data_IF_717180342604
#
_entry.id   IF_717180342604
#
_cell.length_a   1.000
_cell.length_b   1.000
_cell.length_c   1.000
_cell.angle_alpha   90.00
_cell.angle_beta   90.00
_cell.angle_gamma   90.00
#
_symmetry.space_group_name_H-M   'P 1'
#
loop_
_entity.id
_entity.type
_entity.pdbx_description
1 polymer ?
#
# COMPACT_ATOMS: atom_id res chain seq x y z
N UNK A 1 -4.77 -8.35 74.84
CA UNK A 1 -3.58 -8.59 74.36
C UNK A 1 -4.47 -9.42 72.86
N UNK A 2 -5.36 -10.23 73.30
CA UNK A 2 -6.40 -10.86 72.36
C UNK A 2 -7.38 -10.38 71.22
N UNK A 3 -8.24 -8.90 71.74
CA UNK A 3 -8.57 -8.17 71.54
C UNK A 3 -7.82 -7.27 70.40
N UNK A 4 -6.45 -6.67 70.76
CA UNK A 4 -6.32 -6.39 70.32
C UNK A 4 -5.74 -7.06 68.40
N UNK A 5 -5.10 -7.90 68.70
CA UNK A 5 -4.86 -9.29 67.33
C UNK A 5 -6.25 -9.56 66.54
N UNK A 6 -7.19 -9.45 67.28
CA UNK A 6 -8.65 -9.38 66.06
C UNK A 6 -8.88 -8.39 65.53
N UNK A 7 -8.81 -7.18 66.07
CA UNK A 7 -9.53 -6.23 65.62
C UNK A 7 -7.74 -5.64 64.65
N UNK A 8 -6.96 -6.07 64.52
CA UNK A 8 -5.91 -5.52 63.60
C UNK A 8 -6.17 -6.84 62.47
N UNK A 9 -6.34 -8.13 62.77
CA UNK A 9 -7.02 -9.03 61.69
C UNK A 9 -7.86 -8.74 60.93
N UNK A 10 -8.91 -8.27 61.40
CA UNK A 10 -10.13 -7.80 60.80
C UNK A 10 -9.85 -6.44 59.86
N UNK A 11 -8.91 -5.46 60.57
CA UNK A 11 -8.64 -4.28 59.27
C UNK A 11 -7.19 -4.91 58.55
N UNK A 12 -6.77 -5.54 58.77
CA UNK A 12 -6.02 -6.75 57.50
C UNK A 12 -6.52 -6.96 56.67
N UNK A 13 -7.54 -7.60 56.94
CA UNK A 13 -8.58 -8.50 55.78
C UNK A 13 -9.37 -7.51 55.13
N UNK A 14 -10.24 -6.51 55.56
CA UNK A 14 -10.66 -5.58 55.19
C UNK A 14 -9.91 -4.78 54.42
N UNK A 15 -8.39 -4.34 54.06
CA UNK A 15 -7.63 -3.54 53.70
C UNK A 15 -7.02 -4.51 52.31
N UNK A 16 -7.02 -5.90 52.93
CA UNK A 16 -6.91 -7.07 51.27
C UNK A 16 -8.24 -6.83 50.51
N UNK A 17 -9.06 -6.50 51.27
CA UNK A 17 -10.93 -6.77 50.26
C UNK A 17 -10.82 -5.51 48.98
N UNK A 18 -9.99 -4.14 49.79
CA UNK A 18 -10.46 -2.67 49.33
C UNK A 18 -8.86 -2.60 48.24
N UNK A 19 -7.92 -4.12 48.56
CA UNK A 19 -7.37 -3.53 47.52
C UNK A 19 -7.76 -4.79 46.36
N UNK A 20 -8.59 -5.88 46.33
CA UNK A 20 -8.69 -6.49 45.55
C UNK A 20 -9.65 -6.21 44.84
N UNK A 21 -10.77 -5.37 45.20
CA UNK A 21 -11.88 -4.11 44.43
C UNK A 21 -11.42 -3.22 43.59
N UNK A 22 -9.78 -2.45 44.44
CA UNK A 22 -9.17 -2.11 43.37
C UNK A 22 -8.76 -2.24 41.69
N UNK A 23 -7.75 -3.69 42.08
CA UNK A 23 -7.71 -4.57 41.68
C UNK A 23 -8.15 -5.14 40.15
N UNK A 24 -9.86 -4.75 40.46
CA UNK A 24 -10.84 -5.18 39.84
C UNK A 24 -11.06 -3.60 38.75
N UNK A 25 -10.74 -2.70 39.12
CA UNK A 25 -11.41 -1.37 38.68
C UNK A 25 -10.25 -0.88 37.54
N UNK A 26 -8.92 -1.81 37.27
CA UNK A 26 -8.40 -1.53 35.94
C UNK A 26 -8.83 -2.30 34.97
N UNK A 27 -10.06 -2.56 34.52
CA UNK A 27 -10.38 -2.80 33.17
C UNK A 27 -10.25 -1.75 32.52
N UNK A 28 -8.62 -2.21 32.09
CA UNK A 28 -8.10 -1.70 30.86
C UNK A 28 -9.48 -2.05 29.83
N UNK A 29 -10.15 -1.10 29.60
CA UNK A 29 -10.70 -0.54 28.17
C UNK A 29 -9.83 -0.63 27.05
N UNK A 30 -8.88 -2.04 26.80
CA UNK A 30 -8.20 -2.29 25.62
C UNK A 30 -9.25 -3.39 25.03
N UNK A 31 -10.76 -2.19 24.92
CA UNK A 31 -11.41 -2.61 23.66
C UNK A 31 -10.02 -2.37 22.67
N UNK A 32 -9.92 -3.45 21.25
CA UNK A 32 -8.67 -3.57 20.98
C UNK A 32 -8.58 -2.81 19.88
N UNK A 33 -7.43 -1.80 20.60
CA UNK A 33 -7.26 -0.47 19.24
C UNK A 33 -6.77 -1.18 18.05
N UNK A 34 -7.21 -1.29 16.88
CA UNK A 34 -6.91 -1.91 15.63
C UNK A 34 -5.59 -0.85 14.88
N UNK A 35 -4.15 -1.45 14.79
CA UNK A 35 -3.24 -0.98 14.58
C UNK A 35 -2.94 -0.40 12.69
N UNK A 36 -3.32 0.39 12.19
CA UNK A 36 -3.29 0.60 10.88
C UNK A 36 -2.16 1.18 10.54
N UNK A 37 -1.14 0.08 9.61
CA UNK A 37 0.20 0.98 9.12
C UNK A 37 -0.25 1.41 7.77
N UNK A 38 0.81 2.38 7.02
CA UNK A 38 0.77 2.75 6.14
C UNK A 38 2.20 2.35 5.14
N UNK A 39 2.27 2.41 4.05
CA UNK A 39 3.39 2.56 3.82
C UNK A 39 4.08 4.28 3.48
N UNK A 40 5.19 4.49 3.12
CA UNK A 40 5.46 5.96 3.33
C UNK A 40 5.64 6.48 1.75
N UNK A 41 4.20 5.97 1.02
CA UNK A 41 3.98 6.74 -0.50
C UNK A 41 2.63 7.17 -0.14
N UNK A 42 2.02 7.97 -1.11
CA UNK A 42 0.82 8.95 -0.92
C UNK A 42 -0.05 7.92 -0.98
N UNK A 43 -0.46 6.85 -1.97
CA UNK A 43 -1.68 6.14 -2.06
C UNK A 43 -1.67 5.23 -0.85
N UNK A 44 -0.81 4.55 -0.26
CA UNK A 44 -1.12 3.74 0.87
C UNK A 44 -1.36 4.52 1.72
N UNK A 45 -0.80 6.04 2.10
CA UNK A 45 -1.54 6.70 3.27
C UNK A 45 -2.58 6.92 2.94
N UNK A 46 -3.42 7.63 1.93
CA UNK A 46 -4.51 7.49 1.54
C UNK A 46 -5.29 6.35 1.74
N UNK A 47 -5.01 5.37 1.56
CA UNK A 47 -5.76 4.23 1.40
C UNK A 47 -6.01 3.68 3.32
N UNK A 48 -4.55 3.76 3.63
CA UNK A 48 -4.78 3.61 5.03
C UNK A 48 -5.48 4.46 6.00
N UNK A 49 -6.01 5.58 5.81
CA UNK A 49 -6.79 6.75 5.99
C UNK A 49 -8.31 6.29 5.98
N UNK A 50 -8.49 5.88 4.96
CA UNK A 50 -9.57 5.97 4.51
C UNK A 50 -9.91 4.36 5.17
N UNK A 51 -9.10 3.21 5.48
CA UNK A 51 -9.30 1.88 6.56
C UNK A 51 -9.31 2.83 7.73
N UNK A 52 -8.92 3.54 8.52
CA UNK A 52 -8.95 4.34 9.74
C UNK A 52 -10.10 4.19 10.17
N UNK A 53 -10.75 5.59 8.81
CA UNK A 53 -12.01 6.25 9.09
C UNK A 53 -13.54 5.39 9.00
N UNK A 54 -12.92 4.39 8.00
CA UNK A 54 -14.50 3.43 8.23
C UNK A 54 -14.70 2.42 9.05
N UNK A 55 -13.29 1.84 10.05
CA UNK A 55 -13.78 1.07 11.63
C UNK A 55 -13.72 2.27 12.16
N UNK A 56 -13.63 3.65 12.61
CA UNK A 56 -13.73 4.20 13.30
C UNK A 56 -15.49 4.53 13.10
N UNK A 57 -15.76 4.76 11.99
CA UNK A 57 -17.54 4.65 12.15
C UNK A 57 -18.03 3.72 12.14
N UNK A 58 -17.98 2.46 12.61
CA UNK A 58 -18.15 1.17 12.97
C UNK A 58 -18.39 1.32 14.47
N UNK A 59 -17.57 2.04 15.08
CA UNK A 59 -16.84 2.69 16.79
C UNK A 59 -15.96 1.59 16.92
N UNK A 60 -15.12 0.93 15.94
CA UNK A 60 -13.32 0.37 16.58
C UNK A 60 -12.75 1.55 16.91
N UNK A 61 -11.89 1.25 17.65
CA UNK A 61 -10.81 2.47 17.88
C UNK A 61 -9.77 1.71 17.24
N UNK A 62 -8.98 2.82 16.52
CA UNK A 62 -7.89 2.90 15.72
C UNK A 62 -6.51 3.52 16.04
N UNK A 63 -5.24 3.10 15.91
CA UNK A 63 -4.33 3.96 15.88
C UNK A 63 -3.53 3.47 14.88
N UNK A 64 -3.09 4.71 14.26
CA UNK A 64 -2.43 5.41 13.03
C UNK A 64 -1.16 5.08 12.83
N UNK A 65 -0.96 4.14 12.33
CA UNK A 65 1.16 3.74 12.07
C UNK A 65 1.52 4.31 10.81
N UNK A 66 1.90 5.23 10.70
CA UNK A 66 2.22 5.99 8.93
C UNK A 66 3.61 5.78 8.62
N UNK A 67 4.08 5.52 7.46
CA UNK A 67 5.54 6.01 6.90
C UNK A 67 6.64 4.90 7.49
N UNK A 68 6.19 3.82 7.17
CA UNK A 68 7.00 2.82 6.87
C UNK A 68 7.30 2.32 6.08
N UNK A 69 8.69 1.85 5.64
CA UNK A 69 9.91 1.67 4.55
C UNK A 69 8.66 0.28 4.27
N UNK A 70 8.27 -0.11 2.80
CA UNK A 70 7.87 -1.26 2.07
C UNK A 70 8.31 -2.41 2.85
N UNK A 71 9.72 -3.07 2.80
CA UNK A 71 10.43 -3.89 3.10
C UNK A 71 9.93 -3.99 4.54
N UNK A 72 9.50 -3.46 5.71
CA UNK A 72 9.46 -3.37 6.91
C UNK A 72 8.09 -3.39 7.77
N UNK A 73 7.07 -2.76 6.79
CA UNK A 73 5.50 -3.49 6.50
C UNK A 73 5.09 -4.94 6.80
N UNK A 74 5.79 -5.45 6.12
CA UNK A 74 5.29 -6.89 5.78
C UNK A 74 5.84 -7.75 7.68
N UNK A 75 6.84 -7.45 7.82
CA UNK A 75 7.69 -7.84 8.98
C UNK A 75 6.87 -7.34 10.47
N UNK A 76 6.20 -6.47 10.30
CA UNK A 76 5.40 -5.80 11.44
C UNK A 76 4.30 -6.17 11.38
N UNK A 77 3.55 -6.83 10.35
CA UNK A 77 2.48 -7.55 10.71
C UNK A 77 2.64 -8.83 11.44
N UNK A 78 3.55 -9.53 10.46
CA UNK A 78 3.77 -10.69 11.28
C UNK A 78 4.54 -10.61 12.57
N UNK A 79 5.48 -9.92 13.07
CA UNK A 79 5.67 -9.30 14.60
C UNK A 79 4.44 -9.03 15.28
N UNK A 80 2.99 -9.14 14.41
CA UNK A 80 2.29 -8.32 16.09
C UNK A 80 1.80 -6.71 15.95
N UNK A 81 2.98 -5.97 15.65
CA UNK A 81 3.45 -5.03 15.76
C UNK A 81 2.01 -3.90 15.02
N UNK A 82 1.82 -4.72 13.77
CA UNK A 82 0.29 -3.69 13.42
C UNK A 82 -0.67 -4.87 13.34
N UNK A 83 -1.90 -4.57 12.72
CA UNK A 83 -2.85 -5.21 12.83
C UNK A 83 -3.55 -5.11 11.41
N UNK A 84 -3.27 -4.42 10.13
CA UNK A 84 -3.60 -4.13 8.97
C UNK A 84 -2.82 -3.09 8.18
N UNK A 85 -2.91 -3.53 6.83
CA UNK A 85 -2.46 -2.49 5.71
C UNK A 85 -3.14 -2.81 4.96
N UNK A 86 -2.40 -1.76 3.62
CA UNK A 86 -2.98 -2.21 1.95
C UNK A 86 -1.91 -2.18 1.13
N UNK A 87 -2.13 -3.80 1.12
CA UNK A 87 -1.23 -4.79 0.65
C UNK A 87 -1.31 -4.96 -1.02
N UNK A 88 -0.09 -5.12 -2.02
CA UNK A 88 -0.17 -5.18 -3.35
C UNK A 88 -0.17 -6.93 -4.00
N UNK A 89 -1.09 -7.40 -4.39
CA UNK A 89 -0.95 -8.99 -4.87
C UNK A 89 0.33 -9.15 -5.26
N UNK A 90 0.88 -8.02 -6.85
CA UNK A 90 2.24 -8.76 -7.27
C UNK A 90 3.30 -8.66 -5.76
N UNK A 91 3.14 -7.69 -5.34
CA UNK A 91 4.50 -7.68 -4.09
C UNK A 91 4.23 -9.01 -3.21
N UNK A 92 3.19 -9.13 -2.77
CA UNK A 92 2.86 -10.42 -2.18
C UNK A 92 2.98 -11.90 -2.61
N UNK A 93 3.15 -11.76 -4.01
CA UNK A 93 3.56 -13.10 -5.04
C UNK A 93 5.44 -13.13 -4.99
N UNK A 94 5.70 -11.70 -5.58
CA UNK A 94 7.11 -12.31 -6.03
C UNK A 94 8.14 -11.48 -4.80
N UNK A 95 7.77 -10.67 -4.16
CA UNK A 95 8.68 -10.03 -3.22
C UNK A 95 8.52 -11.04 -1.95
N UNK A 96 7.28 -10.68 -1.40
CA UNK A 96 7.27 -11.84 -0.18
C UNK A 96 7.31 -13.36 0.26
N UNK A 97 6.33 -14.00 -1.41
CA UNK A 97 6.30 -15.38 -1.46
C UNK A 97 7.53 -15.66 -1.60
N UNK A 98 8.14 -14.95 -2.90
CA UNK A 98 8.95 -15.07 -3.79
C UNK A 98 8.67 -16.33 -5.05
N UNK A 99 7.37 -16.33 -5.39
CA UNK A 99 7.17 -16.65 -6.55
C UNK A 99 7.97 -16.47 -7.92
N UNK A 100 7.40 -17.28 -9.06
CA UNK A 100 7.93 -16.66 -10.23
C UNK A 100 6.80 -15.93 -11.13
N UNK A 101 6.92 -14.87 -12.24
CA UNK A 101 6.00 -14.45 -12.70
C UNK A 101 4.56 -15.02 -12.94
N UNK A 102 3.59 -14.80 -12.72
CA UNK A 102 2.14 -14.77 -12.84
C UNK A 102 1.46 -13.80 -13.25
N UNK A 103 0.96 -14.03 -14.50
CA UNK A 103 0.00 -12.67 -15.02
C UNK A 103 -1.85 -12.87 -14.78
N UNK A 104 -1.53 -14.09 -14.38
CA UNK A 104 -3.43 -13.63 -14.15
C UNK A 104 -4.05 -13.26 -13.10
N UNK A 105 -4.73 -12.44 -12.89
CA UNK A 105 -5.01 -11.63 -11.32
C UNK A 105 -5.59 -12.76 -10.39
N UNK A 106 -6.34 -13.55 -11.62
CA UNK A 106 -7.71 -14.58 -9.92
C UNK A 106 -6.69 -15.31 -9.86
N UNK A 107 -5.37 -16.20 -10.37
CA UNK A 107 -4.35 -16.65 -9.43
C UNK A 107 -3.39 -16.50 -8.75
N UNK A 108 -3.40 -14.82 -8.82
CA UNK A 108 -2.43 -14.39 -8.28
C UNK A 108 -2.90 -13.81 -6.90
N UNK A 109 -3.58 -13.67 -6.58
CA UNK A 109 -5.08 -13.92 -5.74
C UNK A 109 -5.13 -14.72 -5.06
N UNK A 110 -5.68 -15.83 -5.81
CA UNK A 110 -6.01 -17.21 -5.10
C UNK A 110 -4.10 -17.35 -4.35
N UNK A 111 -3.17 -17.55 -4.78
CA UNK A 111 -2.35 -17.37 -4.85
C UNK A 111 -1.59 -16.85 -3.02
N UNK A 112 -1.59 -15.63 -3.24
CA UNK A 112 -1.06 -14.69 -2.08
C UNK A 112 -2.38 -14.99 -0.95
N UNK A 113 -3.80 -15.26 -1.28
CA UNK A 113 -3.93 -15.42 0.25
C UNK A 113 -4.19 -16.64 0.77
N UNK A 114 -4.45 -17.24 0.10
CA UNK A 114 -3.90 -18.96 0.69
C UNK A 114 -2.41 -19.19 1.20
N UNK A 115 -1.68 -18.76 0.61
CA UNK A 115 -0.18 -19.02 1.45
C UNK A 115 0.01 -18.12 2.32
N UNK A 116 -0.86 -16.72 2.52
CA UNK A 116 -0.16 -15.75 3.59
C UNK A 116 -1.11 -16.65 4.87
N UNK A 117 -2.37 -16.99 4.64
CA UNK A 117 -3.09 -17.20 5.83
C UNK A 117 -2.56 -18.60 6.22
N UNK A 118 -1.65 -19.43 5.25
CA UNK A 118 -1.20 -20.57 5.99
C UNK A 118 0.10 -20.07 6.50
N UNK A 119 0.96 -19.20 5.81
CA UNK A 119 2.13 -19.17 6.96
C UNK A 119 2.50 -18.47 7.87
N UNK A 120 1.01 -17.28 7.52
CA UNK A 120 1.40 -16.16 8.28
C UNK A 120 0.29 -15.69 9.18
N UNK A 121 -0.52 -16.54 9.04
CA UNK A 121 -2.52 -16.17 10.26
C UNK A 121 -2.45 -14.74 9.62
N UNK A 122 -2.59 -14.72 8.36
CA UNK A 122 -2.69 -12.64 7.76
C UNK A 122 -4.10 -13.41 6.50
N UNK A 123 -5.26 -12.58 6.45
CA UNK A 123 -6.04 -12.62 5.93
C UNK A 123 -5.77 -11.68 4.80
N UNK A 124 -6.22 -12.13 3.55
CA UNK A 124 -6.28 -11.09 2.46
C UNK A 124 -7.94 -10.89 2.26
N UNK A 125 -8.59 -9.28 2.36
CA UNK A 125 -9.58 -9.48 2.07
C UNK A 125 -9.95 -9.10 0.81
N UNK A 126 -11.04 -8.80 -0.01
CA UNK A 126 -11.24 -8.73 -1.21
C UNK A 126 -10.45 -7.26 -2.08
N UNK A 127 -9.88 -7.99 -3.06
CA UNK A 127 -9.22 -7.04 -3.84
C UNK A 127 -9.84 -5.86 -4.41
N UNK A 128 -9.38 -4.51 -4.94
CA UNK A 128 -9.80 -3.80 -5.76
C UNK A 128 -10.02 -3.71 -7.35
N UNK A 129 -10.42 -3.18 -8.51
CA UNK A 129 -10.11 -2.92 -9.16
C UNK A 129 -8.86 -2.22 -9.59
N UNK A 130 -7.65 -1.49 -8.40
CA UNK A 130 -6.88 -0.76 -8.64
C UNK A 130 -5.83 -1.61 -9.19
N UNK A 131 -5.02 -1.20 -9.99
CA UNK A 131 -3.88 -2.05 -10.45
C UNK A 131 -2.49 -0.87 -10.85
N UNK A 132 -1.77 -0.93 -9.30
CA UNK A 132 -0.73 -0.09 -9.27
C UNK A 132 0.58 -0.63 -9.34
N UNK A 133 1.15 -1.09 -10.96
CA UNK A 133 2.30 -1.77 -11.72
C UNK A 133 3.19 -0.95 -11.39
N UNK A 134 4.68 -1.12 -11.26
CA UNK A 134 5.49 -0.65 -12.12
C UNK A 134 4.68 -0.03 -13.48
N UNK A 135 5.39 1.27 -14.07
CA UNK A 135 5.66 1.41 -15.53
C UNK A 135 6.29 1.93 -15.88
N UNK A 136 6.20 2.68 -17.15
CA UNK A 136 7.16 3.22 -17.94
C UNK A 136 6.18 4.42 -18.45
N UNK A 137 6.96 5.76 -18.88
CA UNK A 137 6.11 6.69 -19.49
C UNK A 137 7.29 7.63 -20.55
N UNK A 138 6.95 8.09 -21.56
CA UNK A 138 7.27 9.16 -21.96
C UNK A 138 6.38 10.60 -21.99
N UNK A 139 7.55 11.45 -22.70
CA UNK A 139 6.42 12.73 -22.96
C UNK A 139 5.67 12.88 -24.00
N UNK A 140 4.58 13.45 -23.77
CA UNK A 140 3.79 13.70 -24.99
C UNK A 140 4.68 13.73 -26.15
N UNK A 141 5.59 14.95 -26.01
CA UNK A 141 6.04 15.26 -27.66
C UNK A 141 7.12 14.26 -27.93
N UNK A 142 7.50 13.20 -27.05
CA UNK A 142 8.56 12.23 -27.33
C UNK A 142 7.43 11.24 -28.02
N UNK A 143 6.41 11.16 -27.60
CA UNK A 143 5.37 10.04 -27.60
C UNK A 143 4.77 10.21 -29.39
N UNK A 144 4.67 11.21 -30.08
CA UNK A 144 4.14 12.19 -30.84
C UNK A 144 5.25 11.99 -32.13
N UNK A 145 6.44 12.45 -31.90
CA UNK A 145 7.55 12.30 -32.53
C UNK A 145 7.50 11.05 -33.32
N UNK A 146 8.15 10.15 -32.29
CA UNK A 146 8.40 8.66 -32.59
C UNK A 146 7.27 7.38 -32.62
N UNK A 147 6.03 8.04 -32.00
CA UNK A 147 4.84 6.92 -32.69
C UNK A 147 4.96 6.58 -30.93
N UNK A 148 5.93 6.40 -29.96
CA UNK A 148 5.76 5.38 -28.99
C UNK A 148 4.46 5.76 -27.98
N UNK A 149 3.58 4.00 -28.01
CA UNK A 149 2.87 3.89 -27.10
C UNK A 149 2.48 2.87 -26.26
N UNK A 150 3.80 1.50 -26.65
CA UNK A 150 4.48 0.68 -26.00
C UNK A 150 5.38 0.30 -25.27
N UNK A 151 5.61 -0.65 -24.50
CA UNK A 151 7.28 -0.56 -24.23
C UNK A 151 7.89 -0.97 -25.08
N UNK A 152 7.62 -1.90 -25.67
CA UNK A 152 8.03 -2.00 -26.92
C UNK A 152 8.55 -1.06 -28.17
N UNK A 153 7.66 -0.45 -28.25
CA UNK A 153 8.14 1.09 -29.18
C UNK A 153 9.20 1.45 -28.31
N UNK A 154 9.08 1.62 -26.75
CA UNK A 154 10.37 2.54 -26.32
C UNK A 154 11.70 1.88 -26.70
N UNK A 155 11.62 0.31 -26.63
CA UNK A 155 12.31 -0.27 -26.57
C UNK A 155 13.35 -0.46 -27.89
N UNK A 156 12.40 -0.27 -28.78
CA UNK A 156 13.15 -0.18 -30.79
C UNK A 156 13.67 1.63 -30.64
N UNK A 157 13.19 2.25 -29.81
CA UNK A 157 13.86 4.07 -30.28
C UNK A 157 14.70 4.06 -28.97
N UNK A 158 15.29 3.19 -28.41
CA UNK A 158 15.83 3.34 -26.79
C UNK A 158 17.33 4.56 -27.08
N UNK A 159 17.94 3.97 -28.11
CA UNK A 159 19.55 4.30 -28.71
C UNK A 159 18.94 5.92 -29.02
N UNK A 160 17.86 6.47 -29.11
CA UNK A 160 17.86 7.99 -29.44
C UNK A 160 17.14 8.39 -28.16
N UNK A 161 16.73 8.07 -26.92
CA UNK A 161 16.49 8.51 -26.03
C UNK A 161 17.01 8.69 -24.70
N UNK A 162 16.90 9.47 -23.67
CA UNK A 162 17.41 9.82 -22.46
C UNK A 162 16.52 8.96 -21.26
N UNK A 163 16.79 8.58 -20.71
CA UNK A 163 15.66 7.46 -19.50
C UNK A 163 16.06 8.05 -17.98
N UNK A 164 15.46 8.37 -17.25
CA UNK A 164 15.52 8.70 -15.82
C UNK A 164 14.83 7.50 -15.51
N UNK A 165 15.26 6.90 -14.18
CA UNK A 165 15.00 5.81 -13.16
C UNK A 165 14.77 6.27 -11.98
N UNK A 166 14.12 5.65 -10.47
CA UNK A 166 14.61 6.09 -9.68
C UNK A 166 15.23 4.99 -9.43
N UNK A 167 16.27 4.97 -7.81
CA UNK A 167 17.19 3.62 -7.54
C UNK A 167 16.86 2.47 -7.30
N UNK A 168 16.23 2.59 -7.09
CA UNK A 168 15.44 0.91 -6.53
C UNK A 168 15.09 -0.01 -7.71
N UNK A 169 14.66 0.93 -9.20
CA UNK A 169 13.84 0.45 -9.88
C UNK A 169 14.82 -0.69 -11.28
N UNK A 170 16.03 0.33 -11.13
CA UNK A 170 17.59 0.00 -11.51
C UNK A 170 17.90 -1.76 -11.18
N UNK A 171 17.33 -2.05 -9.76
CA UNK A 171 17.96 -2.88 -8.90
C UNK A 171 17.20 -3.99 -8.27
N UNK A 172 15.72 -3.84 -8.44
CA UNK A 172 14.65 -4.88 -8.33
C UNK A 172 14.43 -5.89 -8.96
N UNK A 173 14.37 -7.05 -9.26
CA UNK A 173 14.15 -8.47 -9.81
C UNK A 173 13.26 -7.56 -10.28
N UNK A 174 11.85 -6.81 -9.90
CA UNK A 174 10.79 -6.69 -10.82
C UNK A 174 11.15 -5.42 -11.55
N UNK A 175 11.96 -4.67 -11.79
CA UNK A 175 11.89 -3.51 -12.22
C UNK A 175 12.95 -3.69 -13.35
N UNK A 176 13.82 -3.00 -13.54
CA UNK A 176 14.70 -2.78 -14.56
C UNK A 176 15.10 -4.43 -15.31
N UNK A 177 15.70 -5.51 -14.54
CA UNK A 177 16.02 -6.99 -14.64
C UNK A 177 14.66 -7.49 -15.60
N UNK A 178 13.48 -7.34 -14.99
CA UNK A 178 12.83 -8.35 -15.64
C UNK A 178 12.35 -7.54 -16.85
N UNK A 179 12.44 -6.59 -16.84
CA UNK A 179 11.77 -5.51 -18.42
C UNK A 179 13.03 -6.34 -19.53
N UNK A 180 14.23 -6.31 -19.30
CA UNK A 180 15.13 -6.96 -20.21
C UNK A 180 15.05 -8.19 -20.21
N UNK A 181 14.76 -9.00 -19.71
CA UNK A 181 14.05 -10.44 -19.58
C UNK A 181 12.97 -10.55 -20.03
N UNK A 182 12.16 -9.49 -20.00
CA UNK A 182 11.04 -10.13 -21.68
C UNK A 182 11.08 -9.19 -22.68
N UNK A 183 11.43 -7.96 -22.47
CA UNK A 183 11.76 -7.02 -23.28
C UNK A 183 13.24 -6.76 -24.66
N UNK A 184 14.42 -7.78 -24.37
CA UNK A 184 15.49 -7.63 -24.37
C UNK A 184 15.97 -6.20 -23.73
N UNK A 185 17.27 -5.66 -24.21
CA UNK A 185 18.42 -4.36 -23.48
C UNK A 185 17.95 -3.47 -23.92
N UNK A 186 18.08 -3.09 -23.29
CA UNK A 186 17.17 -1.17 -23.40
C UNK A 186 18.81 -0.32 -23.58
N UNK A 187 19.18 -0.01 -24.69
CA UNK A 187 20.12 0.79 -25.35
C UNK A 187 20.14 1.96 -25.09
N UNK A 188 19.69 2.69 -24.40
CA UNK A 188 19.34 4.39 -24.29
C UNK A 188 20.52 5.03 -24.08
N UNK A 189 20.50 6.31 -25.19
CA UNK A 189 20.99 7.41 -25.44
C UNK A 189 22.25 7.68 -24.41
N UNK A 190 21.38 8.05 -23.51
CA UNK A 190 21.58 8.06 -21.98
C UNK A 190 20.78 7.41 -20.83
N UNK A 191 21.71 7.43 -19.89
CA UNK A 191 20.58 6.92 -18.48
C UNK A 191 20.76 7.62 -17.22
N UNK A 192 20.46 7.99 -16.12
CA UNK A 192 20.79 8.25 -14.92
C UNK A 192 19.22 8.21 -14.38
N UNK A 193 19.69 8.15 -13.09
CA UNK A 193 19.07 7.70 -11.34
C UNK A 193 18.87 9.15 -11.00
N UNK A 194 17.93 9.42 -10.58
CA UNK A 194 17.47 10.63 -9.77
C UNK A 194 16.34 10.26 -8.56
N UNK A 195 16.19 11.63 -7.57
CA UNK A 195 14.99 11.13 -6.73
C UNK A 195 12.91 10.94 -7.61
N UNK A 196 12.82 10.51 -6.87
CA UNK A 196 11.71 9.86 -7.12
C UNK A 196 10.51 11.26 -8.13
N UNK A 197 10.60 12.30 -6.60
CA UNK A 197 10.16 13.56 -6.89
C UNK A 197 10.30 14.72 -7.94
N UNK A 198 11.60 14.41 -8.40
CA UNK A 198 12.09 15.02 -9.70
C UNK A 198 11.85 14.64 -11.12
N UNK A 199 11.44 13.37 -11.29
CA UNK A 199 10.75 12.82 -12.50
C UNK A 199 10.54 13.62 -13.73
N UNK A 200 8.39 13.75 -13.18
CA UNK A 200 7.96 14.69 -13.69
C UNK A 200 8.48 15.93 -14.09
N UNK A 201 9.09 16.64 -13.41
CA UNK A 201 9.87 17.83 -13.81
C UNK A 201 11.11 17.46 -14.96
N UNK A 202 11.64 16.83 -14.62
CA UNK A 202 12.56 16.64 -15.66
C UNK A 202 12.19 16.21 -16.93
N UNK A 203 10.97 15.21 -16.90
CA UNK A 203 10.38 15.41 -18.21
C UNK A 203 10.09 16.20 -19.14
N UNK A 204 9.20 17.26 -18.09
CA UNK A 204 8.31 18.31 -18.47
C UNK A 204 9.60 19.00 -18.99
N UNK A 205 10.46 19.16 -18.72
CA UNK A 205 11.72 20.14 -19.02
C UNK A 205 12.12 19.90 -20.23
N UNK A 206 12.42 18.72 -20.53
CA UNK A 206 13.02 18.25 -21.40
C UNK A 206 14.12 17.67 -21.64
N UNK A 207 14.56 17.62 -19.87
CA UNK A 207 15.79 16.58 -19.59
C UNK A 207 16.15 15.49 -19.70
N UNK A 208 14.77 14.46 -19.81
CA UNK A 208 14.83 13.18 -20.25
C UNK A 208 13.84 13.40 -21.40
N UNK A 209 13.62 12.14 -21.66
CA UNK A 209 12.49 11.91 -22.86
C UNK A 209 11.87 10.40 -22.40
N UNK A 210 12.51 9.92 -21.77
CA UNK A 210 11.58 8.64 -21.12
C UNK A 210 11.45 8.28 -19.47
N UNK A 211 11.29 8.16 -18.63
CA UNK A 211 11.28 7.72 -17.19
C UNK A 211 10.26 6.70 -16.77
N UNK A 212 10.82 5.77 -15.17
CA UNK A 212 9.70 5.17 -14.62
C UNK A 212 8.69 5.90 -14.15
N UNK A 213 7.71 5.16 -13.68
CA UNK A 213 6.38 5.68 -12.96
C UNK A 213 5.89 4.68 -12.41
N UNK A 214 4.72 4.83 -11.87
CA UNK A 214 3.87 3.68 -11.33
C UNK A 214 2.02 4.55 -12.09
N UNK A 215 1.57 2.74 -12.20
CA UNK A 215 0.38 3.05 -13.17
C UNK A 215 -0.82 3.81 -12.71
N UNK A 216 -0.90 3.82 -11.23
CA UNK A 216 -1.11 4.88 -10.45
C UNK A 216 -0.75 6.68 -9.81
N UNK A 217 0.11 6.91 -10.56
CA UNK A 217 0.75 8.56 -10.24
C UNK A 217 -0.44 9.41 -10.65
N UNK A 218 -0.25 10.33 -9.44
CA UNK A 218 -1.55 11.19 -10.02
C UNK A 218 -1.17 12.06 -10.89
N UNK A 219 0.36 12.59 -11.25
CA UNK A 219 0.43 13.51 -12.46
C UNK A 219 -0.16 12.73 -13.84
N UNK A 220 -0.11 11.69 -13.79
CA UNK A 220 -0.18 10.64 -14.93
C UNK A 220 -1.77 11.45 -15.39
N UNK A 221 -2.59 12.37 -14.81
CA UNK A 221 -3.56 12.94 -15.10
C UNK A 221 -3.25 14.67 -16.30
N UNK A 222 -2.05 14.58 -15.82
CA UNK A 222 -1.50 16.28 -17.14
C UNK A 222 -1.10 15.59 -18.62
N UNK A 223 -1.89 16.29 -19.37
CA UNK A 223 -1.93 15.87 -20.67
C UNK A 223 -0.40 16.04 -21.05
N UNK A 224 0.69 16.32 -20.62
CA UNK A 224 2.03 16.37 -20.90
C UNK A 224 2.78 15.10 -21.05
N UNK A 225 2.16 13.73 -20.61
CA UNK A 225 2.75 12.53 -20.29
C UNK A 225 1.98 11.62 -21.46
N UNK A 226 3.27 10.25 -21.29
CA UNK A 226 2.05 9.43 -22.12
C UNK A 226 2.78 7.76 -20.92
N UNK A 227 1.40 7.40 -20.13
CA UNK A 227 1.92 6.05 -19.82
C UNK A 227 1.81 4.94 -20.77
N UNK A 228 3.17 4.22 -21.01
CA UNK A 228 3.49 3.47 -22.22
C UNK A 228 2.68 1.66 -21.84
N UNK A 229 1.80 1.05 -22.61
CA UNK A 229 1.30 0.01 -22.58
C UNK A 229 2.27 -1.09 -22.46
N UNK A 230 2.45 -1.99 -21.53
CA UNK A 230 2.80 -3.50 -21.16
C UNK A 230 2.43 -4.69 -22.15
N UNK A 231 2.91 -4.13 -23.15
CA UNK A 231 2.40 -5.30 -24.41
C UNK A 231 2.73 -6.53 -24.19
N UNK A 232 3.80 -7.11 -23.74
CA UNK A 232 4.32 -8.26 -23.48
C UNK A 232 4.04 -8.75 -22.30
N UNK A 233 3.42 -7.94 -21.01
CA UNK A 233 2.92 -8.22 -19.80
C UNK A 233 3.84 -8.61 -18.82
N UNK A 234 5.05 -7.92 -18.53
CA UNK A 234 6.53 -7.96 -18.20
C UNK A 234 5.96 -8.09 -16.82
N UNK A 235 5.10 -7.35 -15.94
CA UNK A 235 5.08 -7.38 -14.55
C UNK A 235 3.35 -7.99 -14.15
N UNK A 236 3.65 -8.89 -12.76
CA UNK A 236 2.11 -9.61 -12.45
C UNK A 236 1.51 -8.15 -12.21
N UNK A 237 -0.39 -8.43 -12.19
CA UNK A 237 -0.96 -7.92 -11.51
C UNK A 237 -0.54 -7.37 -10.36
N UNK A 238 -0.55 -5.81 -9.48
CA UNK A 238 -0.75 -5.24 -8.41
C UNK A 238 -2.16 -4.68 -7.72
N UNK A 239 -2.94 -5.52 -7.67
CA UNK A 239 -4.03 -5.40 -7.19
C UNK A 239 -4.09 -4.99 -5.76
N UNK A 240 -4.95 -3.89 -5.37
CA UNK A 240 -4.91 -3.61 -4.20
C UNK A 240 -5.94 -4.19 -3.53
N UNK A 241 -5.38 -4.58 -1.99
CA UNK A 241 -6.28 -5.36 -0.81
C UNK A 241 -6.17 -4.99 0.42
N UNK A 242 -6.58 -5.03 1.17
CA UNK A 242 -6.61 -4.52 2.81
C UNK A 242 -6.05 -6.53 3.63
N UNK A 243 -5.23 -6.21 4.11
CA UNK A 243 -4.70 -7.66 4.31
C UNK A 243 -5.16 -7.10 6.29
N UNK A 244 -5.22 -8.33 7.12
CA UNK A 244 -5.21 -8.41 8.05
C UNK A 244 -4.74 -9.26 9.41
N UNK A 245 -4.63 -9.32 10.39
CA UNK A 245 -4.06 -10.73 11.08
C UNK A 245 -5.75 -11.30 11.39
N UNK A 246 -5.53 -12.55 11.10
CA UNK A 246 -6.84 -13.47 11.69
C UNK A 246 -6.97 -13.23 12.58
N UNK A 247 -6.84 -12.90 14.03
CA UNK A 247 -6.81 -12.83 15.34
C UNK A 247 -7.66 -11.95 15.38
N UNK A 248 -7.46 -10.61 14.77
CA UNK A 248 -8.25 -9.22 14.53
C UNK A 248 -9.66 -9.85 14.11
N UNK A 249 -9.58 -10.38 12.71
CA UNK A 249 -10.93 -10.30 12.20
C UNK A 249 -11.75 -11.37 12.85
N UNK A 250 -11.22 -12.35 13.65
CA UNK A 250 -11.67 -13.20 14.26
C UNK A 250 -12.64 -12.37 15.47
N UNK A 251 -12.01 -11.89 15.86
CA UNK A 251 -12.58 -10.77 17.10
C UNK A 251 -13.72 -9.35 16.40
N UNK A 252 -13.38 -8.94 15.59
CA UNK A 252 -13.95 -7.71 14.23
C UNK A 252 -14.78 -8.27 13.55
N UNK A 253 -15.43 -9.20 13.21
CA UNK A 253 -15.63 -9.98 11.90
C UNK A 253 -16.23 -8.70 10.93
N UNK A 254 -16.97 -7.44 11.26
CA UNK A 254 -17.55 -6.51 10.75
C UNK A 254 -16.94 -6.09 9.71
N UNK A 255 -15.28 -6.02 10.36
CA UNK A 255 -14.67 -5.60 9.26
C UNK A 255 -14.27 -5.78 8.33
N UNK A 256 -14.05 -6.90 7.70
CA UNK A 256 -14.80 -7.60 6.80
C UNK A 256 -15.46 -7.11 5.23
N UNK A 257 -16.43 -6.82 6.09
CA UNK A 257 -18.00 -6.25 4.88
C UNK A 257 -17.60 -4.88 5.05
N UNK A 258 -17.08 -3.83 5.82
CA UNK A 258 -16.68 -2.21 5.33
C UNK A 258 -15.61 -2.16 4.54
N UNK A 259 -14.60 -2.79 4.98
CA UNK A 259 -13.43 -3.06 3.97
C UNK A 259 -13.42 -3.50 2.59
N UNK A 260 -13.85 -4.63 2.27
CA UNK A 260 -14.53 -4.97 1.21
C UNK A 260 -15.50 -3.88 0.08
N UNK A 261 -16.58 -3.41 1.15
CA UNK A 261 -17.00 -1.82 0.39
C UNK A 261 -15.90 -1.09 -0.04
N UNK A 262 -14.85 -0.57 0.88
CA UNK A 262 -13.84 0.36 -0.02
C UNK A 262 -13.37 -0.02 -1.14
N UNK A 263 -12.84 -1.45 -1.29
CA UNK A 263 -12.32 -2.31 -1.98
C UNK A 263 -13.27 -2.15 -3.44
N UNK A 264 -14.56 -2.77 -3.61
CA UNK A 264 -15.48 -2.54 -4.92
C UNK A 264 -15.71 -1.01 -5.13
N UNK A 265 -15.74 -0.25 -4.11
CA UNK A 265 -15.48 1.18 -5.10
C UNK A 265 -14.31 2.25 -5.45
N UNK A 266 -13.11 1.19 -5.30
CA UNK A 266 -11.63 2.06 -5.43
C UNK A 266 -11.35 1.30 -7.42
N UNK A 267 -11.38 2.30 -7.75
CA UNK A 267 -10.59 1.59 -9.51
C UNK A 267 -9.31 2.69 -9.77
N UNK A 268 -8.94 2.31 -10.91
CA UNK A 268 -7.63 2.86 -11.22
C UNK A 268 -7.63 4.35 -11.37
N UNK A 269 -8.81 4.75 -12.31
CA UNK A 269 -8.96 6.37 -12.17
C UNK A 269 -9.53 6.96 -11.04
N UNK A 270 -10.34 6.56 -9.90
CA UNK A 270 -10.36 6.98 -8.81
C UNK A 270 -8.99 7.17 -8.24
N UNK A 271 -8.06 6.15 -8.02
CA UNK A 271 -6.70 6.12 -7.32
C UNK A 271 -5.95 7.04 -7.66
N UNK A 272 -6.05 7.50 -9.29
CA UNK A 272 -5.27 8.31 -9.69
C UNK A 272 -5.76 9.71 -9.61
N UNK A 273 -6.85 9.88 -9.07
CA UNK A 273 -7.46 10.78 -8.45
C UNK A 273 -7.17 11.54 -7.60
N UNK A 274 -7.30 10.42 -6.74
CA UNK A 274 -6.66 10.58 -4.74
C UNK A 274 -5.34 11.40 -4.94
N UNK A 275 -4.74 10.43 -5.39
CA UNK A 275 -3.42 10.68 -5.57
C UNK A 275 -2.74 12.13 -6.04
N UNK A 276 -3.76 12.73 -7.12
CA UNK A 276 -3.43 14.15 -8.02
C UNK A 276 -3.51 15.08 -6.77
N UNK A 277 -4.54 14.84 -6.07
CA UNK A 277 -5.11 15.73 -4.72
C UNK A 277 -3.80 16.01 -3.99
N UNK A 278 -3.16 15.22 -3.50
CA UNK A 278 -2.31 14.79 -2.29
C UNK A 278 -0.58 15.41 -3.36
N UNK A 279 -0.40 14.88 -4.38
CA UNK A 279 0.93 15.11 -4.78
C UNK A 279 1.18 16.87 -5.54
N UNK A 280 0.13 16.47 -6.27
CA UNK A 280 -0.07 17.73 -7.43
C UNK A 280 -0.93 18.94 -6.53
N UNK A 281 -1.83 18.94 -5.86
CA UNK A 281 -3.02 19.64 -5.43
C UNK A 281 -2.48 20.24 -4.23
N UNK A 282 -2.17 19.36 -3.52
CA UNK A 282 -0.70 19.69 -2.49
C UNK A 282 -2.19 19.63 -1.20
N UNK A 283 -2.41 18.66 -1.26
CA UNK A 283 -3.83 18.52 0.07
C UNK A 283 -3.58 17.43 1.22
N UNK A 284 -3.84 17.73 2.11
CA UNK A 284 -3.45 16.74 2.98
C UNK A 284 -4.48 15.72 2.94
N UNK A 285 -3.31 14.47 3.21
CA UNK A 285 -4.00 13.20 2.98
C UNK A 285 -5.41 12.78 3.67
N UNK A 286 -5.23 12.96 5.03
CA UNK A 286 -6.65 13.26 5.88
C UNK A 286 -7.91 13.73 5.42
N UNK A 287 -7.42 14.88 4.72
CA UNK A 287 -8.84 15.07 3.79
C UNK A 287 -9.65 14.80 2.79
N UNK A 288 -8.40 14.11 1.70
CA UNK A 288 -8.46 14.07 0.77
C UNK A 288 -9.65 11.94 0.92
N UNK A 289 -8.56 11.45 1.67
CA UNK A 289 -9.27 10.34 2.51
C UNK A 289 -10.53 10.71 2.71
N UNK A 290 -10.53 11.54 3.88
CA UNK A 290 -12.15 11.81 4.63
C UNK A 290 -13.11 12.25 3.21
N UNK A 291 -13.33 12.98 2.46
CA UNK A 291 -13.87 13.42 1.17
C UNK A 291 -14.44 12.04 0.29
N UNK A 292 -13.59 11.36 0.00
CA UNK A 292 -13.71 9.82 -0.86
C UNK A 292 -14.55 9.33 0.37
N UNK A 293 -14.19 9.36 1.40
CA UNK A 293 -15.13 8.10 2.36
C UNK A 293 -16.48 8.44 2.45
N UNK A 294 -16.54 10.09 2.49
CA UNK A 294 -18.06 10.56 2.68
C UNK A 294 -18.98 10.56 1.47
N UNK A 295 -17.76 10.46 0.23
CA UNK A 295 -18.80 10.43 -0.91
C UNK A 295 -19.23 8.79 -1.27
N UNK A 296 -18.74 7.48 -0.18
CA UNK A 296 -19.34 6.63 -0.18
C UNK A 296 -20.63 6.31 0.18
N UNK A 297 -20.95 7.51 1.02
CA UNK A 297 -22.13 7.09 2.42
C UNK A 297 -23.52 7.56 1.37
#
# INVERSE_FOLDING_TARGET
MESLKKLVMVVCMLMIAVFMVACNRNGNDDSETVRIAAKNFTENLILAEIYALALEDIGIQVERIGGMASGLVHNAITNNEIDLYPEYTGTGLLVVLGHELITDPDEVFRIVSEEYEELFDIIWLNQSSVNNSQGLMVSKRVSEEFGITTISDLQHHAENLRFVSQGEFDLREDGLPLLIEVYGPFDFLDRSVIDRSLIFEVLRNGEADAATTYTTNGSLLEDDFVLLEDDLRAWPPYHIAPIIRREVLEEHPEIADVLNRISAALDSGTMIRLNWEVDVNHREVEDVAREFFESMR
#
